data_IF_704630179331
#
_entry.id   IF_704630179331
#
_cell.length_a   1.000
_cell.length_b   1.000
_cell.length_c   1.000
_cell.angle_alpha   90.00
_cell.angle_beta   90.00
_cell.angle_gamma   90.00
#
_symmetry.space_group_name_H-M   'P 1'
#
loop_
_entity.id
_entity.type
_entity.pdbx_description
1 polymer ?
#
# COMPACT_ATOMS: atom_id res chain seq x y z
N UNK A 1 -29.96 -32.20 -10.91
CA UNK A 1 -29.37 -31.06 -10.94
C UNK A 1 -27.86 -30.76 -11.06
N UNK A 2 -27.86 -30.22 -12.24
CA UNK A 2 -26.10 -29.77 -11.93
C UNK A 2 -26.54 -27.95 -11.47
N UNK A 3 -25.54 -28.69 -10.19
CA UNK A 3 -25.14 -27.08 -9.43
C UNK A 3 -24.16 -26.49 -10.48
N UNK A 4 -24.71 -25.75 -10.85
CA UNK A 4 -23.19 -24.75 -11.55
C UNK A 4 -22.61 -24.31 -10.80
N UNK A 5 -21.99 -24.69 -9.96
CA UNK A 5 -20.62 -23.96 -8.75
C UNK A 5 -20.24 -22.00 -9.74
N UNK A 6 -20.97 -21.26 -8.81
CA UNK A 6 -20.65 -20.08 -9.43
C UNK A 6 -19.28 -20.08 -8.72
N UNK A 7 -18.17 -19.48 -9.42
CA UNK A 7 -16.87 -19.18 -9.11
C UNK A 7 -17.24 -17.78 -7.77
N UNK A 8 -16.99 -18.48 -6.81
CA UNK A 8 -17.38 -17.37 -5.58
C UNK A 8 -16.07 -16.31 -5.73
N UNK A 9 -16.61 -15.03 -5.92
CA UNK A 9 -15.84 -13.70 -6.07
C UNK A 9 -14.54 -13.75 -4.63
N UNK A 10 -13.79 -13.65 -5.03
CA UNK A 10 -12.56 -13.23 -3.96
C UNK A 10 -12.83 -12.05 -3.02
N UNK A 11 -12.44 -11.60 -1.59
CA UNK A 11 -12.71 -10.62 -1.08
C UNK A 11 -11.36 -9.92 -1.10
N UNK A 12 -11.05 -8.38 -1.40
CA UNK A 12 -9.86 -7.55 -1.78
C UNK A 12 -10.27 -6.70 -0.13
N UNK A 13 -9.30 -6.60 0.46
CA UNK A 13 -8.87 -5.29 1.64
C UNK A 13 -7.55 -4.73 0.89
N UNK A 14 -8.02 -3.17 0.97
CA UNK A 14 -7.24 -2.06 0.81
C UNK A 14 -6.48 -1.77 2.30
N UNK A 15 -5.30 -1.76 1.84
CA UNK A 15 -4.80 -1.01 3.27
C UNK A 15 -3.68 -0.07 2.75
N UNK A 16 -3.29 1.17 3.43
CA UNK A 16 -2.64 1.82 3.12
C UNK A 16 -1.76 3.00 4.10
N UNK A 17 -0.61 3.47 4.14
CA UNK A 17 -0.42 4.66 4.67
C UNK A 17 -0.47 5.72 3.73
N UNK A 18 -0.93 6.80 4.24
CA UNK A 18 -0.47 8.28 3.47
C UNK A 18 -0.37 9.39 4.55
N UNK A 19 0.62 10.51 4.19
CA UNK A 19 1.25 11.74 4.62
C UNK A 19 1.27 12.41 3.96
N UNK A 20 1.55 13.40 4.22
CA UNK A 20 1.77 14.96 3.51
C UNK A 20 0.43 15.39 2.70
N UNK A 21 0.84 15.57 1.22
CA UNK A 21 -0.44 15.78 0.17
C UNK A 21 -1.73 14.67 -0.10
N UNK A 22 -1.62 13.39 0.67
CA UNK A 22 -2.65 12.48 0.85
C UNK A 22 -2.65 11.37 -0.68
N UNK A 23 -1.54 11.77 -1.36
CA UNK A 23 -1.11 10.90 -3.02
C UNK A 23 -1.25 9.39 -2.74
N UNK A 24 -0.67 9.11 -1.45
CA UNK A 24 -0.95 7.46 -1.46
C UNK A 24 -2.56 7.12 -1.16
N UNK A 25 -3.19 7.77 -0.51
CA UNK A 25 -4.81 8.02 -0.30
C UNK A 25 -5.54 7.96 -1.34
N UNK A 26 -5.79 8.48 -2.32
CA UNK A 26 -6.10 9.33 -3.43
C UNK A 26 -6.00 8.14 -4.34
N UNK A 27 -4.86 7.44 -4.44
CA UNK A 27 -4.79 5.65 -5.35
C UNK A 27 -5.64 4.84 -4.33
N UNK A 28 -5.31 4.76 -3.25
CA UNK A 28 -6.41 3.61 -2.32
C UNK A 28 -7.71 3.83 -2.78
N UNK A 29 -7.69 5.21 -2.80
CA UNK A 29 -9.33 5.46 -2.92
C UNK A 29 -9.92 5.27 -4.24
N UNK A 30 -9.16 5.36 -5.33
CA UNK A 30 -9.80 4.92 -6.47
C UNK A 30 -9.86 3.71 -6.91
N UNK A 31 -8.62 2.75 -6.02
CA UNK A 31 -8.76 1.33 -6.12
C UNK A 31 -10.22 1.18 -5.35
N UNK A 32 -10.32 1.36 -4.36
CA UNK A 32 -11.70 1.23 -4.06
C UNK A 32 -13.03 1.28 -4.35
N UNK A 33 -12.77 2.57 -5.23
CA UNK A 33 -14.41 2.68 -6.13
C UNK A 33 -14.63 2.23 -7.28
N UNK A 34 -13.52 1.43 -7.97
CA UNK A 34 -13.78 0.34 -8.84
C UNK A 34 -14.02 -0.88 -8.43
N UNK A 35 -13.77 -1.34 -7.47
CA UNK A 35 -13.52 -2.79 -6.61
C UNK A 35 -14.67 -2.58 -5.18
N UNK A 36 -15.44 -1.61 -4.80
CA UNK A 36 -16.24 -1.64 -3.67
C UNK A 36 -15.31 -2.37 -2.66
N UNK A 37 -14.64 -2.41 -2.36
CA UNK A 37 -13.57 -3.11 -0.95
C UNK A 37 -13.58 -2.54 -0.05
N UNK A 38 -13.27 -3.35 1.17
CA UNK A 38 -13.08 -2.54 2.45
C UNK A 38 -11.58 -1.76 2.55
N UNK A 39 -11.52 -1.16 2.58
CA UNK A 39 -10.16 0.03 2.81
C UNK A 39 -9.91 0.36 4.38
N UNK A 40 -8.78 0.59 4.74
CA UNK A 40 -8.15 1.25 5.87
C UNK A 40 -7.30 1.64 5.95
N UNK A 41 -6.76 2.57 6.71
CA UNK A 41 -5.46 3.31 6.94
C UNK A 41 -4.71 3.19 7.51
N UNK A 42 -3.36 3.16 7.89
CA UNK A 42 -2.57 3.03 9.10
C UNK A 42 -2.21 4.16 9.39
N UNK A 43 -2.21 4.66 10.75
CA UNK A 43 -1.99 5.39 11.63
C UNK A 43 -1.20 4.62 12.42
N UNK A 44 0.18 5.61 13.11
CA UNK A 44 1.43 5.49 13.51
C UNK A 44 0.51 5.64 15.28
N UNK A 45 0.65 4.87 16.56
CA UNK A 45 0.57 5.30 17.69
C UNK A 45 0.85 6.49 18.12
N UNK A 46 1.81 7.38 17.97
CA UNK A 46 2.75 8.27 18.17
C UNK A 46 2.62 9.39 16.42
N UNK A 47 1.88 10.57 16.30
CA UNK A 47 1.76 11.14 14.97
C UNK A 47 2.83 11.84 14.66
N UNK A 48 3.65 11.32 13.30
CA UNK A 48 4.73 12.02 13.13
C UNK A 48 4.12 13.92 13.13
N UNK A 49 4.95 14.56 13.12
CA UNK A 49 4.50 15.95 13.64
C UNK A 49 5.72 17.11 13.42
N UNK A 50 5.53 18.58 13.62
CA UNK A 50 6.58 19.55 13.26
C UNK A 50 6.66 19.87 11.71
N UNK A 51 7.32 20.64 10.75
CA UNK A 51 7.87 20.89 9.66
C UNK A 51 7.63 19.80 8.64
N UNK A 52 7.55 20.20 7.75
CA UNK A 52 8.03 18.91 6.81
C UNK A 52 9.24 18.48 6.69
N UNK A 53 10.61 19.24 6.63
CA UNK A 53 11.57 18.99 6.94
C UNK A 53 11.77 18.25 7.87
N UNK A 54 10.97 18.26 9.30
CA UNK A 54 11.44 17.71 10.53
C UNK A 54 10.77 16.49 10.46
N UNK A 55 9.41 16.21 9.23
CA UNK A 55 9.36 14.67 8.98
C UNK A 55 10.03 13.92 8.61
N UNK A 56 10.89 14.89 7.52
CA UNK A 56 11.67 14.04 6.04
C UNK A 56 12.81 13.72 7.14
N UNK A 57 13.74 14.49 8.15
CA UNK A 57 14.63 13.90 8.51
C UNK A 57 14.34 12.34 9.61
N UNK A 58 12.99 12.83 10.63
CA UNK A 58 13.08 11.68 11.14
C UNK A 58 12.76 10.60 10.79
N UNK A 59 12.08 10.26 9.14
CA UNK A 59 12.05 9.42 8.17
C UNK A 59 13.14 8.76 7.94
N UNK A 60 14.25 9.79 7.36
CA UNK A 60 15.46 9.55 7.22
C UNK A 60 15.96 8.42 8.39
N UNK A 61 16.03 9.13 9.89
CA UNK A 61 16.58 8.03 10.90
C UNK A 61 15.82 6.83 11.04
N UNK A 62 14.81 6.83 10.94
CA UNK A 62 13.65 5.77 10.79
C UNK A 62 14.02 4.73 10.28
N UNK A 63 14.58 5.31 9.03
CA UNK A 63 14.62 3.92 7.94
C UNK A 63 16.13 3.42 7.90
N UNK A 64 17.19 4.36 8.34
CA UNK A 64 18.56 3.73 8.20
C UNK A 64 18.70 2.99 9.68
N UNK A 65 17.99 3.20 10.35
CA UNK A 65 17.70 2.71 11.55
C UNK A 65 17.23 1.16 11.76
N UNK A 66 16.23 1.16 10.49
CA UNK A 66 14.92 -0.24 10.62
C UNK A 66 14.01 0.31 11.48
N UNK A 67 13.42 0.95 11.96
CA UNK A 67 12.93 1.65 13.22
C UNK A 67 11.06 0.89 12.40
N UNK A 68 10.85 0.65 13.26
CA UNK A 68 9.23 0.09 13.19
C UNK A 68 8.66 1.02 13.95
N UNK A 69 7.97 1.98 13.27
CA UNK A 69 6.62 2.49 15.00
C UNK A 69 5.66 1.63 15.06
N UNK A 70 5.15 1.68 16.25
CA UNK A 70 3.40 1.23 16.76
C UNK A 70 3.05 1.55 16.21
N UNK A 71 1.85 0.94 15.30
CA UNK A 71 0.78 1.53 14.60
C UNK A 71 -0.39 1.00 15.60
N UNK A 72 -1.36 2.15 15.24
CA UNK A 72 -2.64 1.70 16.44
C UNK A 72 -3.41 0.64 15.82
N UNK A 73 -4.09 -0.13 16.79
CA UNK A 73 -4.46 -1.53 16.25
C UNK A 73 -5.82 -1.54 14.93
N UNK A 74 -5.55 -2.78 14.42
CA UNK A 74 -6.60 -1.87 13.06
C UNK A 74 -7.59 -3.40 13.19
N UNK A 75 -9.06 -2.55 13.46
CA UNK A 75 -10.40 -3.38 13.80
C UNK A 75 -10.42 -4.19 12.74
N UNK A 76 -9.72 -5.06 12.18
CA UNK A 76 -9.91 -5.86 11.02
C UNK A 76 -8.68 -7.23 10.85
N UNK A 77 -9.46 -8.26 10.45
CA UNK A 77 -8.51 -9.94 10.28
C UNK A 77 -8.55 -10.10 9.31
N UNK A 78 -6.68 -9.95 8.50
CA UNK A 78 -6.52 -9.89 7.30
C UNK A 78 -6.83 -11.75 6.78
N UNK A 79 -7.34 -12.32 7.39
CA UNK A 79 -7.68 -13.97 7.54
C UNK A 79 -8.97 -14.19 6.59
N UNK A 80 -9.73 -12.72 6.60
CA UNK A 80 -11.05 -13.00 6.16
C UNK A 80 -10.61 -12.52 4.72
N UNK A 81 -9.99 -12.10 4.41
CA UNK A 81 -9.44 -11.59 2.75
C UNK A 81 -8.45 -12.98 1.92
N UNK A 82 -8.51 -12.62 0.61
CA UNK A 82 -8.30 -13.55 0.07
C UNK A 82 -7.19 -12.97 -0.69
N UNK A 83 -7.37 -11.82 -1.07
CA UNK A 83 -6.50 -10.62 -1.81
C UNK A 83 -5.94 -9.40 -0.67
N UNK A 84 -5.13 -8.59 -0.53
CA UNK A 84 -4.58 -7.47 0.60
C UNK A 84 -3.60 -6.80 -0.50
N UNK A 85 -4.45 -5.32 -0.81
CA UNK A 85 -3.61 -4.13 -1.79
C UNK A 85 -3.39 -3.65 -0.26
N UNK A 86 -1.87 -3.77 -0.69
CA UNK A 86 -0.98 -2.65 0.51
C UNK A 86 0.12 -1.40 -0.09
N UNK A 87 -0.56 -0.20 0.32
CA UNK A 87 -0.67 1.18 -0.49
C UNK A 87 0.99 1.78 0.61
N UNK A 88 1.59 2.82 0.23
CA UNK A 88 2.62 3.30 1.00
C UNK A 88 3.44 4.35 0.00
N UNK A 89 3.51 5.29 0.62
CA UNK A 89 4.59 6.12 -0.24
C UNK A 89 6.34 5.87 0.31
N UNK A 90 6.92 6.65 -0.85
CA UNK A 90 8.33 6.50 -0.77
C UNK A 90 8.83 7.01 0.63
N UNK A 91 9.61 6.86 1.63
CA UNK A 91 10.16 7.09 2.21
C UNK A 91 12.00 7.03 2.21
N UNK A 92 12.62 7.66 1.72
CA UNK A 92 13.85 7.47 1.64
C UNK A 92 14.39 6.65 0.96
N UNK A 93 13.94 6.28 -0.30
CA UNK A 93 14.18 5.04 -1.65
C UNK A 93 13.20 3.81 -0.78
N UNK A 94 12.30 3.62 0.27
CA UNK A 94 11.91 2.06 0.62
C UNK A 94 10.54 2.31 1.32
N UNK A 95 9.77 1.85 1.60
CA UNK A 95 8.40 2.21 2.04
C UNK A 95 8.40 3.00 3.75
N UNK A 96 7.15 3.37 3.23
CA UNK A 96 6.87 4.27 4.89
C UNK A 96 7.46 2.99 6.16
N UNK A 97 8.30 3.83 7.03
CA UNK A 97 8.27 2.60 8.61
C UNK A 97 6.95 2.05 9.28
N UNK A 98 5.78 3.28 8.63
CA UNK A 98 4.46 2.35 9.40
C UNK A 98 3.87 1.06 8.25
N UNK A 99 4.24 1.27 7.35
CA UNK A 99 3.84 -0.24 6.26
C UNK A 99 4.93 -1.05 6.81
N UNK A 100 6.03 -0.89 6.97
CA UNK A 100 7.39 -2.14 7.28
C UNK A 100 6.03 -2.70 8.51
N UNK A 101 6.05 -1.89 9.59
CA UNK A 101 5.66 -2.57 10.73
C UNK A 101 4.13 -3.06 10.59
N UNK A 102 3.36 -2.79 9.82
CA UNK A 102 2.07 -3.58 9.56
C UNK A 102 2.63 -5.11 8.80
N UNK A 103 3.32 -4.77 7.70
CA UNK A 103 3.66 -5.97 6.88
C UNK A 103 4.28 -6.93 7.69
N UNK A 104 5.32 -7.11 9.07
CA UNK A 104 5.63 -7.87 9.91
C UNK A 104 5.03 -8.27 10.64
N UNK A 105 4.19 -7.41 11.01
CA UNK A 105 2.83 -8.16 12.43
C UNK A 105 2.16 -9.13 11.61
N UNK A 106 1.81 -9.15 10.32
CA UNK A 106 0.78 -10.01 9.44
C UNK A 106 1.00 -11.15 8.79
N UNK A 107 0.40 -12.43 9.06
CA UNK A 107 0.99 -13.64 8.06
C UNK A 107 -0.11 -13.43 6.88
N UNK A 108 1.07 -13.28 5.90
CA UNK A 108 0.32 -13.83 4.54
C UNK A 108 0.43 -14.75 3.53
N UNK A 109 0.91 -15.92 4.30
CA UNK A 109 1.24 -17.24 3.79
C UNK A 109 -0.04 -17.39 3.30
N UNK A 110 0.34 -18.21 1.76
CA UNK A 110 -0.98 -18.32 1.05
C UNK A 110 -2.13 -17.17 0.43
N UNK A 111 -1.60 -16.27 1.07
CA UNK A 111 -2.76 -14.67 0.97
C UNK A 111 -1.90 -14.12 -0.78
N UNK A 112 -2.58 -13.86 -1.81
CA UNK A 112 -2.66 -12.67 -2.85
C UNK A 112 -2.65 -11.62 -2.24
N UNK A 113 -1.01 -10.63 -2.79
CA UNK A 113 -0.70 -9.67 -1.97
C UNK A 113 -0.46 -8.00 -3.21
N UNK A 114 -0.72 -7.53 -3.30
CA UNK A 114 -0.61 -6.25 -4.40
C UNK A 114 0.00 -4.95 -3.94
N UNK A 115 0.75 -5.17 -4.10
CA UNK A 115 1.77 -3.39 -3.31
C UNK A 115 1.74 -2.32 -4.71
N UNK A 116 1.77 -1.40 -3.85
CA UNK A 116 1.06 0.18 -4.56
C UNK A 116 2.25 0.92 -4.31
N UNK A 117 2.39 1.91 -4.63
CA UNK A 117 3.73 2.86 -4.18
C UNK A 117 3.24 4.39 -4.67
N UNK A 118 3.60 5.75 -4.66
CA UNK A 118 3.41 6.54 -4.86
C UNK A 118 4.95 7.31 -4.83
N UNK A 119 5.43 8.01 -6.14
CA UNK A 119 6.96 8.81 -5.72
C UNK A 119 7.03 9.55 -6.06
N UNK A 120 7.85 10.63 -6.20
CA UNK A 120 8.29 11.95 -7.13
C UNK A 120 9.20 11.91 -7.91
N UNK A 121 9.34 10.54 -8.29
CA UNK A 121 10.42 10.26 -9.39
C UNK A 121 11.45 9.18 -9.13
N UNK A 122 11.80 8.85 -7.91
CA UNK A 122 12.37 8.24 -6.61
C UNK A 122 11.89 7.13 -6.65
N UNK A 123 11.92 5.74 -7.46
CA UNK A 123 11.01 4.80 -6.90
C UNK A 123 11.72 3.81 -5.37
N UNK A 124 13.22 4.05 -5.86
CA UNK A 124 13.70 3.15 -4.53
C UNK A 124 13.70 2.04 -4.77
N UNK A 125 13.50 0.84 -3.79
CA UNK A 125 13.68 -0.02 -3.81
C UNK A 125 12.15 -0.73 -3.21
N UNK A 126 11.31 -0.13 -3.07
CA UNK A 126 10.03 -0.02 -2.41
C UNK A 126 9.63 -1.38 -2.63
N UNK A 127 8.88 -1.64 -3.89
CA UNK A 127 8.09 -3.01 -4.26
C UNK A 127 9.55 -4.28 -4.19
N UNK A 128 10.64 -4.03 -3.97
CA UNK A 128 11.12 -5.22 -3.47
C UNK A 128 11.34 -5.47 -2.31
N UNK A 129 11.41 -4.48 -1.68
CA UNK A 129 11.19 -4.66 0.03
C UNK A 129 10.49 -5.15 0.57
N UNK A 130 9.09 -4.42 -0.12
CA UNK A 130 7.51 -5.25 0.34
C UNK A 130 7.41 -6.28 -0.09
N UNK A 131 7.47 -6.84 -1.48
CA UNK A 131 7.87 -8.93 -1.51
C UNK A 131 8.53 -8.93 -0.59
N UNK A 132 9.81 -8.72 -0.08
CA UNK A 132 10.66 -9.47 0.94
C UNK A 132 9.65 -9.25 2.51
N UNK A 133 9.05 -8.17 2.64
CA UNK A 133 8.52 -8.28 4.02
C UNK A 133 6.93 -9.38 3.71
N UNK A 134 6.84 -9.74 2.77
CA UNK A 134 5.31 -10.38 2.39
C UNK A 134 6.11 -12.24 2.46
N UNK A 135 7.09 -12.59 3.35
CA UNK A 135 6.94 -14.37 2.89
C UNK A 135 6.15 -14.88 2.62
N UNK A 136 5.88 -15.71 1.99
CA UNK A 136 5.03 -17.05 1.84
C UNK A 136 3.65 -16.32 0.84
N UNK A 137 3.37 -14.87 0.63
CA UNK A 137 2.78 -14.56 -0.55
C UNK A 137 2.85 -14.60 -1.65
N UNK A 138 1.85 -14.74 -2.70
CA UNK A 138 1.92 -14.74 -3.81
C UNK A 138 2.17 -13.01 -3.91
N UNK A 139 2.83 -12.48 -4.63
CA UNK A 139 2.79 -10.94 -4.91
C UNK A 139 3.22 -10.58 -6.47
N UNK A 140 2.02 -9.80 -6.75
CA UNK A 140 1.60 -9.87 -7.87
C UNK A 140 0.82 -8.35 -8.68
N UNK A 141 0.55 -7.78 -9.51
CA UNK A 141 0.36 -7.15 -9.85
C UNK A 141 0.92 -5.50 -9.19
N UNK A 142 1.98 -5.73 -8.67
CA UNK A 142 2.54 -4.31 -8.00
C UNK A 142 2.67 -3.15 -9.15
N UNK A 143 2.25 -2.25 -8.51
CA UNK A 143 2.08 -0.73 -9.10
C UNK A 143 3.10 0.63 -8.95
N UNK A 144 4.04 1.46 -9.48
CA UNK A 144 4.63 2.67 -9.21
C UNK A 144 3.60 3.75 -9.66
N UNK A 145 3.26 4.26 -8.73
CA UNK A 145 2.61 5.66 -9.08
C UNK A 145 3.36 7.20 -9.07
N UNK A 146 3.76 7.91 -10.12
CA UNK A 146 4.69 9.24 -9.84
C UNK A 146 3.81 10.25 -9.99
N UNK A 147 4.02 10.89 -8.95
CA UNK A 147 3.57 12.38 -8.74
C UNK A 147 4.46 13.39 -8.96
N UNK A 148 4.33 14.83 -9.50
CA UNK A 148 5.75 15.59 -9.60
C UNK A 148 6.42 15.67 -8.73
N UNK A 149 8.09 16.03 -9.16
CA UNK A 149 9.02 15.91 -8.04
C UNK A 149 8.89 16.65 -7.08
N UNK A 150 8.39 17.87 -7.22
CA UNK A 150 8.17 18.95 -5.96
C UNK A 150 7.64 18.53 -4.88
N UNK A 151 7.35 17.50 -4.52
CA UNK A 151 6.48 17.11 -3.34
C UNK A 151 5.08 17.27 -3.45
N UNK A 152 4.84 17.79 -5.04
CA UNK A 152 3.18 18.19 -4.76
C UNK A 152 2.49 16.86 -5.53
N UNK A 153 1.00 17.38 -5.93
CA UNK A 153 0.08 16.53 -5.85
C UNK A 153 -0.17 16.16 -7.38
N UNK A 154 0.40 16.57 -8.04
CA UNK A 154 -0.34 16.70 -9.74
C UNK A 154 0.76 15.43 -10.37
N UNK A 155 -0.18 14.40 -10.41
CA UNK A 155 0.28 12.90 -11.08
C UNK A 155 -0.12 13.00 -12.21
N UNK A 156 1.76 12.41 -12.10
CA UNK A 156 2.51 12.49 -13.38
C UNK A 156 2.04 10.59 -14.54
N UNK A 157 2.23 9.88 -13.68
CA UNK A 157 1.42 8.53 -13.79
C UNK A 157 0.40 8.30 -15.18
N UNK A 158 -0.48 8.21 -16.21
CA UNK A 158 -0.80 8.22 -16.95
C UNK A 158 -2.52 7.89 -16.64
N UNK A 159 -3.39 8.52 -16.69
CA UNK A 159 -4.54 7.73 -15.30
C UNK A 159 -5.00 6.95 -16.63
N UNK A 160 -4.66 6.14 -17.88
CA UNK A 160 -5.08 5.14 -18.49
C UNK A 160 -3.92 4.21 -17.73
N UNK A 161 -2.79 3.78 -17.31
CA UNK A 161 -2.00 3.15 -16.61
C UNK A 161 -2.50 2.60 -15.72
N UNK A 162 -3.16 3.52 -14.85
CA UNK A 162 -4.08 3.23 -13.51
C UNK A 162 -4.87 2.46 -13.66
N UNK A 163 -5.77 2.93 -14.72
CA UNK A 163 -7.14 2.27 -15.12
C UNK A 163 -6.72 1.18 -15.48
N UNK A 164 -5.56 0.68 -15.83
CA UNK A 164 -5.37 -0.65 -16.96
C UNK A 164 -4.84 -1.64 -15.35
N UNK A 165 -4.21 -1.37 -14.29
CA UNK A 165 -3.81 -1.35 -13.15
C UNK A 165 -4.53 -2.24 -12.28
N UNK A 166 -5.78 -1.37 -12.00
CA UNK A 166 -7.23 -1.48 -11.24
C UNK A 166 -7.67 -2.72 -12.19
N UNK A 167 -7.95 -2.50 -13.41
CA UNK A 167 -8.52 -4.08 -14.12
C UNK A 167 -7.75 -5.36 -13.55
N UNK A 168 -6.71 -5.11 -13.83
CA UNK A 168 -5.37 -6.32 -13.08
C UNK A 168 -6.05 -6.67 -12.08
N UNK A 169 -6.28 -5.93 -11.32
CA UNK A 169 -6.73 -5.98 -9.43
C UNK A 169 -8.15 -6.54 -10.15
N UNK A 170 -8.61 -6.68 -10.51
CA UNK A 170 -9.94 -6.81 -10.77
C UNK A 170 -10.40 -8.46 -10.61
N UNK A 171 -9.44 -8.54 -11.92
CA UNK A 171 -9.35 -9.69 -12.28
C UNK A 171 -8.66 -11.01 -11.60
N UNK A 172 -7.94 -10.29 -10.31
CA UNK A 172 -7.79 -11.14 -9.42
C UNK A 172 -9.09 -11.91 -8.62
N UNK A 173 -10.28 -10.91 -8.37
CA UNK A 173 -11.16 -11.39 -7.81
C UNK A 173 -12.47 -12.05 -8.26
#
# INVERSE_FOLDING_TARGET
>A
LIETGGKKMKKLLIIYYSWSNGNTERIAKMLQSETDSDILKIDTVVPYSGSYDDVVNQGQNEVQRGYEPEIKPLDINIADYDVIAVGTPTWWYTMAPAVKTFLHQQDFIGKTVVPFMTNGGWPGHVIKDMKAACKGANVVCDMQIQFDSTGGSNLETPQEQINEWIQSVKNLL
#
